data_IF_129710881208
#
_entry.id   IF_129710881208
#
_cell.length_a   1.000
_cell.length_b   1.000
_cell.length_c   1.000
_cell.angle_alpha   90.00
_cell.angle_beta   90.00
_cell.angle_gamma   90.00
#
_symmetry.space_group_name_H-M   'P 1'
#
loop_
_entity.id
_entity.type
_entity.pdbx_description
1 polymer ?
#
# COMPACT_ATOMS: atom_id res chain seq x y z
N UNK A 1 7.42 16.62 -34.25
CA UNK A 1 6.57 15.41 -34.22
C UNK A 1 7.40 14.49 -33.34
N UNK A 2 7.29 14.76 -31.92
CA UNK A 2 7.92 13.63 -31.06
C UNK A 2 7.36 12.50 -30.72
N UNK A 3 7.98 11.44 -30.81
CA UNK A 3 7.64 10.11 -30.65
C UNK A 3 7.86 9.57 -28.87
N UNK A 4 6.92 9.96 -28.63
CA UNK A 4 6.95 9.60 -27.10
C UNK A 4 6.70 7.80 -27.21
N UNK A 5 8.34 7.30 -26.84
CA UNK A 5 7.91 5.92 -26.18
C UNK A 5 6.96 6.01 -25.27
N UNK A 6 5.69 5.28 -25.23
CA UNK A 6 4.95 4.71 -23.95
C UNK A 6 5.84 3.43 -23.48
N UNK A 7 5.27 2.95 -22.24
CA UNK A 7 6.02 2.06 -21.57
C UNK A 7 5.53 0.79 -22.64
N UNK A 8 7.05 -0.05 -23.07
CA UNK A 8 6.98 -1.15 -23.82
C UNK A 8 6.15 -1.92 -23.37
N UNK A 9 5.52 -2.52 -24.08
CA UNK A 9 4.52 -3.70 -24.00
C UNK A 9 5.01 -4.69 -24.00
N UNK A 10 5.20 -5.52 -22.83
CA UNK A 10 5.78 -6.79 -23.07
C UNK A 10 4.87 -7.97 -24.19
N UNK A 11 5.65 -7.97 -25.47
CA UNK A 11 5.42 -8.28 -26.60
C UNK A 11 4.38 -10.02 -26.24
N UNK A 12 3.45 -10.31 -26.70
CA UNK A 12 2.72 -11.14 -26.83
C UNK A 12 3.62 -12.71 -27.51
N UNK A 13 4.54 -13.11 -26.73
CA UNK A 13 5.18 -14.51 -26.49
C UNK A 13 4.35 -14.75 -25.25
N UNK A 14 3.72 -15.73 -25.67
CA UNK A 14 3.06 -17.19 -24.65
C UNK A 14 4.14 -17.20 -23.89
N UNK A 15 4.21 -16.81 -22.49
CA UNK A 15 5.36 -16.72 -21.58
C UNK A 15 4.86 -18.31 -21.39
N UNK A 16 5.76 -19.46 -21.26
CA UNK A 16 6.33 -20.41 -20.71
C UNK A 16 4.89 -20.92 -19.63
N UNK A 17 4.46 -22.19 -19.84
CA UNK A 17 3.13 -22.15 -18.24
C UNK A 17 3.89 -22.32 -16.77
N UNK A 18 5.17 -21.47 -16.91
CA UNK A 18 5.51 -21.60 -15.17
C UNK A 18 5.47 -20.49 -15.00
N UNK A 19 5.54 -19.19 -16.27
CA UNK A 19 5.41 -18.10 -16.26
C UNK A 19 4.20 -17.48 -16.79
N UNK A 20 2.96 -18.13 -15.93
CA UNK A 20 1.78 -17.60 -16.41
C UNK A 20 1.33 -17.15 -14.85
N UNK A 21 -0.11 -16.93 -14.76
CA UNK A 21 -0.02 -16.06 -13.11
C UNK A 21 -1.23 -17.06 -12.98
N UNK A 22 -1.08 -17.92 -11.54
CA UNK A 22 -2.02 -18.82 -10.93
C UNK A 22 -3.25 -18.18 -10.10
N UNK A 23 -3.71 -17.54 -11.26
CA UNK A 23 -4.89 -16.98 -10.50
C UNK A 23 -5.58 -17.75 -9.79
N UNK A 24 -6.57 -18.71 -9.77
CA UNK A 24 -7.55 -19.60 -9.33
C UNK A 24 -6.61 -20.25 -8.07
N UNK A 25 -4.94 -20.38 -7.78
CA UNK A 25 -4.36 -20.47 -6.79
C UNK A 25 -4.47 -19.79 -5.84
N UNK A 26 -4.19 -18.28 -6.59
CA UNK A 26 -4.12 -17.12 -5.13
C UNK A 26 -5.19 -16.69 -4.44
N UNK A 27 -6.69 -17.01 -5.64
CA UNK A 27 -7.97 -16.45 -5.01
C UNK A 27 -8.39 -17.66 -3.73
N UNK A 28 -8.10 -19.04 -4.03
CA UNK A 28 -8.37 -20.07 -2.98
C UNK A 28 -7.21 -19.89 -1.34
N UNK A 29 -6.27 -19.37 -2.08
CA UNK A 29 -5.32 -18.95 -0.92
C UNK A 29 -5.58 -18.31 -0.33
N UNK A 30 -6.04 -16.90 -0.76
CA UNK A 30 -6.80 -15.62 0.05
C UNK A 30 -7.68 -16.29 0.81
N UNK A 31 -9.03 -16.63 0.18
CA UNK A 31 -9.78 -17.56 0.80
C UNK A 31 -9.77 -18.41 1.94
N UNK A 32 -8.74 -19.29 2.06
CA UNK A 32 -8.41 -20.28 3.48
C UNK A 32 -7.49 -19.07 4.64
N UNK A 33 -7.31 -18.41 4.54
CA UNK A 33 -6.36 -17.36 5.47
C UNK A 33 -7.33 -17.51 6.85
N UNK A 34 -8.45 -17.25 6.76
CA UNK A 34 -9.26 -17.18 8.24
C UNK A 34 -10.18 -18.62 8.34
N UNK A 35 -9.55 -19.77 7.42
CA UNK A 35 -9.87 -21.32 7.80
C UNK A 35 -9.75 -21.84 9.10
N UNK A 36 -8.17 -21.45 9.63
CA UNK A 36 -7.50 -22.34 9.71
C UNK A 36 -7.32 -21.95 11.60
N UNK A 37 -8.82 -21.63 12.30
CA UNK A 37 -8.60 -21.34 13.18
C UNK A 37 -8.42 -22.22 14.58
N UNK A 38 -8.12 -23.28 14.56
CA UNK A 38 -8.07 -24.13 15.18
C UNK A 38 -5.94 -24.41 15.36
N UNK A 39 -5.06 -23.87 14.64
CA UNK A 39 -3.78 -23.59 14.28
C UNK A 39 -3.08 -22.52 15.31
N UNK A 40 -2.34 -22.58 15.91
CA UNK A 40 -1.36 -21.84 16.59
C UNK A 40 -0.82 -20.59 15.73
N UNK A 41 -0.46 -20.73 14.34
CA UNK A 41 -0.20 -20.31 13.92
C UNK A 41 -1.29 -19.04 13.18
N UNK A 42 -2.15 -19.30 12.91
CA UNK A 42 -3.33 -18.40 12.78
C UNK A 42 -3.84 -17.37 14.08
N UNK A 43 -3.46 -17.81 15.45
CA UNK A 43 -3.26 -16.92 16.66
C UNK A 43 -2.20 -16.40 16.82
N UNK A 44 -0.74 -16.55 16.45
CA UNK A 44 0.45 -16.25 15.98
C UNK A 44 0.42 -14.91 15.47
N UNK A 45 -0.31 -14.81 14.58
CA UNK A 45 -0.70 -13.45 12.88
C UNK A 45 -1.81 -12.96 13.41
N UNK A 46 -2.41 -12.88 15.32
CA UNK A 46 -3.75 -12.14 15.50
C UNK A 46 -3.23 -10.36 14.78
N UNK A 47 -1.71 -10.02 15.84
CA UNK A 47 -1.18 -8.52 15.23
C UNK A 47 -1.43 -7.86 13.58
N UNK A 48 -1.46 -8.84 12.75
CA UNK A 48 -1.41 -8.19 11.70
C UNK A 48 -2.56 -8.74 10.75
N UNK A 49 -4.32 -9.06 11.41
CA UNK A 49 -5.26 -9.84 10.96
C UNK A 49 -5.88 -8.71 9.92
N UNK A 50 -6.21 -7.30 10.38
CA UNK A 50 -6.38 -5.99 9.39
C UNK A 50 -6.00 -5.96 8.60
N UNK A 51 -4.70 -5.94 8.43
CA UNK A 51 -3.50 -5.69 7.64
C UNK A 51 -3.55 -6.60 6.34
N UNK A 52 -3.76 -8.08 7.03
CA UNK A 52 -3.56 -8.75 6.00
C UNK A 52 -5.42 -9.21 5.15
N UNK A 53 -6.28 -8.72 5.76
CA UNK A 53 -7.02 -8.66 5.01
C UNK A 53 -7.10 -7.52 4.48
N UNK A 54 -6.71 -6.73 4.25
CA UNK A 54 -6.27 -5.34 3.24
C UNK A 54 -5.57 -5.83 2.16
N UNK A 55 -4.38 -6.46 2.00
CA UNK A 55 -3.47 -6.92 1.53
C UNK A 55 -4.29 -8.10 0.41
N UNK A 56 -5.02 -9.19 1.10
CA UNK A 56 -6.02 -10.41 0.36
C UNK A 56 -6.62 -9.41 -0.37
N UNK A 57 -7.22 -8.75 0.28
CA UNK A 57 -8.41 -8.16 -0.73
C UNK A 57 -8.18 -7.14 -2.15
N UNK A 58 -7.00 -6.68 -1.10
CA UNK A 58 -6.23 -5.38 -2.93
C UNK A 58 -6.02 -6.78 -3.85
N UNK A 59 -5.10 -7.38 -3.30
CA UNK A 59 -4.91 -8.81 -4.40
C UNK A 59 -6.46 -9.56 -5.34
N UNK A 60 -7.08 -9.71 -4.61
CA UNK A 60 -8.79 -10.12 -5.07
C UNK A 60 -9.03 -9.08 -6.23
N UNK A 61 -9.12 -8.13 -5.83
CA UNK A 61 -9.25 -6.90 -6.64
C UNK A 61 -8.75 -6.44 -7.93
N UNK A 62 -7.25 -6.94 -7.80
CA UNK A 62 -6.38 -6.97 -8.89
C UNK A 62 -6.34 -8.23 -9.53
N UNK A 63 -6.82 -9.10 -8.88
CA UNK A 63 -6.80 -10.73 -9.59
C UNK A 63 -8.62 -10.25 -11.07
N UNK A 64 -9.46 -9.46 -10.63
CA UNK A 64 -10.27 -9.46 -11.59
C UNK A 64 -11.60 -10.35 -10.43
N UNK A 65 -11.16 -10.23 -9.08
CA UNK A 65 -12.48 -11.39 -8.54
C UNK A 65 -12.63 -10.22 -6.72
N UNK A 66 -13.26 -9.38 -7.25
CA UNK A 66 -13.95 -8.11 -6.14
C UNK A 66 -15.01 -8.94 -5.12
N UNK A 67 -15.39 -9.71 -5.19
CA UNK A 67 -16.54 -10.70 -4.53
C UNK A 67 -16.18 -12.08 -4.13
N UNK A 68 -14.98 -12.12 -4.55
CA UNK A 68 -14.34 -13.96 -3.20
C UNK A 68 -14.50 -13.51 -1.80
N UNK A 69 -14.57 -12.36 -1.36
CA UNK A 69 -14.50 -12.07 0.32
C UNK A 69 -15.97 -11.72 0.27
N UNK A 70 -16.91 -12.29 1.27
CA UNK A 70 -18.44 -11.90 1.80
C UNK A 70 -17.91 -10.73 1.71
N UNK A 71 -18.76 -9.70 1.16
CA UNK A 71 -18.73 -7.87 1.73
C UNK A 71 -19.27 -8.03 2.98
N UNK A 72 -20.17 -8.39 3.80
CA UNK A 72 -20.77 -8.40 4.68
C UNK A 72 -20.00 -8.49 6.20
N UNK A 73 -19.15 -9.59 6.20
CA UNK A 73 -18.74 -10.58 7.22
C UNK A 73 -17.42 -9.19 7.19
N UNK A 74 -16.82 -8.89 5.91
CA UNK A 74 -15.92 -7.87 5.79
C UNK A 74 -15.71 -6.77 6.66
N UNK A 75 -16.88 -6.05 6.28
CA UNK A 75 -17.44 -5.17 6.74
C UNK A 75 -17.87 -4.52 8.40
N UNK A 76 -17.92 -6.31 9.02
CA UNK A 76 -18.20 -6.81 9.76
C UNK A 76 -17.13 -7.00 11.35
N UNK A 77 -16.58 -7.37 10.45
CA UNK A 77 -14.80 -7.54 10.73
C UNK A 77 -14.10 -6.35 11.22
N UNK A 78 -14.15 -5.54 10.10
CA UNK A 78 -13.30 -4.54 10.25
C UNK A 78 -13.96 -2.96 11.73
N UNK A 79 -15.03 -3.53 11.33
CA UNK A 79 -16.00 -2.48 12.58
C UNK A 79 -15.26 -3.27 13.79
N UNK A 80 -15.59 -4.25 14.06
CA UNK A 80 -15.20 -4.71 15.17
C UNK A 80 -13.84 -4.43 15.93
N UNK A 81 -12.78 -4.09 14.73
CA UNK A 81 -11.67 -3.92 15.53
C UNK A 81 -11.07 -2.22 15.62
N UNK A 82 -12.52 -1.48 15.67
CA UNK A 82 -12.84 -0.21 16.38
C UNK A 82 -12.70 0.38 17.11
N UNK A 83 -11.76 0.77 17.90
CA UNK A 83 -11.61 1.10 19.21
C UNK A 83 -12.15 2.63 19.84
N UNK A 84 -12.44 2.72 21.15
CA UNK A 84 -13.44 3.84 21.62
C UNK A 84 -12.74 5.22 21.05
N UNK A 85 -11.10 5.61 20.75
CA UNK A 85 -10.59 6.61 20.40
C UNK A 85 -11.30 6.96 18.98
N UNK A 86 -11.47 6.02 18.02
CA UNK A 86 -11.67 6.26 16.55
C UNK A 86 -11.06 5.62 15.48
N UNK A 87 -9.95 5.13 16.08
CA UNK A 87 -9.10 4.28 15.25
C UNK A 87 -9.41 3.12 15.20
N UNK A 88 -8.48 2.14 14.33
CA UNK A 88 -8.67 0.94 14.25
C UNK A 88 -7.62 -0.47 14.98
N UNK A 89 -7.60 -1.34 15.82
CA UNK A 89 -6.78 -2.13 16.02
C UNK A 89 -6.56 -3.00 15.23
N UNK A 90 -5.41 -4.05 15.22
CA UNK A 90 -4.82 -5.04 14.01
C UNK A 90 -6.22 -6.38 14.19
N UNK A 91 -6.94 -6.13 15.27
CA UNK A 91 -7.78 -7.43 15.91
C UNK A 91 -8.82 -6.76 16.60
N UNK A 92 -10.07 -7.76 16.82
CA UNK A 92 -10.97 -7.02 17.78
C UNK A 92 -10.41 -6.46 19.27
N UNK A 93 -10.49 -6.30 20.29
CA UNK A 93 -9.79 -5.79 21.32
C UNK A 93 -8.39 -5.61 21.58
N UNK A 94 -7.42 -5.43 20.20
CA UNK A 94 -6.10 -4.67 20.56
C UNK A 94 -6.38 -3.10 19.95
N UNK A 95 -5.48 -2.45 20.37
CA UNK A 95 -5.66 -1.26 20.31
C UNK A 95 -4.96 -0.51 19.23
N UNK A 96 -5.69 0.57 19.29
CA UNK A 96 -5.68 1.05 18.25
C UNK A 96 -4.21 1.64 16.93
N UNK A 97 -3.94 1.35 16.21
CA UNK A 97 -2.48 2.22 15.67
C UNK A 97 -2.94 2.42 14.07
N UNK A 98 -1.90 3.39 13.75
CA UNK A 98 -1.90 4.13 12.53
C UNK A 98 -2.02 3.14 11.27
N UNK A 99 -1.48 2.00 11.15
CA UNK A 99 -0.82 1.58 10.23
C UNK A 99 -2.55 0.54 10.00
N UNK A 100 -3.11 0.00 11.01
CA UNK A 100 -4.41 -0.79 11.18
C UNK A 100 -5.33 -0.07 10.99
N UNK A 101 -5.41 1.54 11.16
CA UNK A 101 -6.38 2.44 10.85
C UNK A 101 -6.41 2.44 9.24
N UNK A 102 -5.52 2.82 8.62
CA UNK A 102 -5.29 3.06 7.31
C UNK A 102 -5.97 1.43 6.53
N UNK A 103 -5.29 0.51 6.78
CA UNK A 103 -5.93 -0.68 6.24
C UNK A 103 -7.37 -0.62 6.24
N UNK A 104 -7.92 -0.54 7.56
CA UNK A 104 -9.68 -0.60 7.37
C UNK A 104 -10.31 0.27 6.87
N UNK A 105 -9.45 1.62 6.72
CA UNK A 105 -9.66 2.32 5.73
C UNK A 105 -9.97 2.41 4.21
N UNK A 106 -9.09 2.04 4.07
CA UNK A 106 -9.10 0.85 2.72
C UNK A 106 -9.68 -0.11 2.45
N UNK A 107 -9.74 -1.12 3.13
CA UNK A 107 -10.52 -1.99 3.30
C UNK A 107 -12.37 -1.81 2.74
N UNK A 108 -12.72 -0.85 3.74
CA UNK A 108 -14.16 0.18 3.91
C UNK A 108 -14.07 0.62 2.25
N UNK A 109 -13.38 1.39 1.93
CA UNK A 109 -13.27 1.68 0.20
C UNK A 109 -13.57 0.37 -0.76
N UNK A 110 -12.71 -0.09 -0.40
CA UNK A 110 -12.86 -1.26 -1.31
C UNK A 110 -14.22 -1.95 -1.33
N UNK A 111 -14.84 -2.49 -0.50
CA UNK A 111 -16.00 -2.84 -0.57
C UNK A 111 -17.15 -2.27 -0.26
N UNK A 112 -16.79 -0.30 -0.56
CA UNK A 112 -17.85 0.23 -0.38
C UNK A 112 -18.78 0.69 0.82
N UNK A 113 -17.82 0.58 2.16
CA UNK A 113 -18.55 0.13 3.24
C UNK A 113 -18.31 1.20 4.34
N UNK A 114 -18.50 2.56 3.86
CA UNK A 114 -18.11 3.83 4.24
C UNK A 114 -19.56 4.38 4.95
N UNK A 115 -20.77 3.84 4.03
CA UNK A 115 -22.18 4.18 4.58
C UNK A 115 -22.16 3.17 6.26
N UNK A 116 -21.78 2.27 5.99
CA UNK A 116 -21.76 1.54 7.22
C UNK A 116 -20.68 1.87 8.37
N UNK A 117 -19.97 2.81 8.19
CA UNK A 117 -18.99 3.48 9.20
C UNK A 117 -19.58 4.39 9.71
N UNK A 118 -20.00 5.30 8.77
CA UNK A 118 -21.36 6.27 8.94
C UNK A 118 -22.15 5.95 10.64
N UNK A 119 -22.85 4.91 10.08
CA UNK A 119 -24.34 4.09 10.88
C UNK A 119 -23.82 3.19 12.45
N UNK A 120 -22.82 2.45 11.51
CA UNK A 120 -22.38 1.88 12.84
C UNK A 120 -21.41 1.83 13.71
N UNK A 121 -19.92 2.73 13.30
CA UNK A 121 -18.78 2.97 13.71
C UNK A 121 -19.03 3.83 15.36
N UNK A 122 -18.20 3.45 15.58
CA UNK A 122 -17.98 4.43 17.42
C UNK A 122 -18.12 5.45 17.15
N UNK A 123 -18.56 6.06 18.39
CA UNK A 123 -18.90 7.28 18.81
C UNK A 123 -17.68 7.60 19.75
N UNK A 124 -16.54 9.11 19.09
CA UNK A 124 -15.65 9.59 20.12
C UNK A 124 -16.31 10.64 20.29
N UNK A 125 -15.71 11.34 21.24
CA UNK A 125 -15.53 12.78 22.05
C UNK A 125 -14.43 12.76 21.88
N UNK A 126 -14.45 14.40 21.33
CA UNK A 126 -13.01 14.85 21.23
C UNK A 126 -13.38 16.14 21.28
N UNK A 127 -12.38 17.26 21.87
CA UNK A 127 -12.78 18.45 21.49
C UNK A 127 -13.54 19.46 21.84
N UNK A 128 -14.83 18.65 22.66
CA UNK A 128 -16.42 19.01 23.13
C UNK A 128 -17.44 18.72 21.94
N UNK A 129 -16.63 18.15 20.80
CA UNK A 129 -17.73 17.79 20.30
C UNK A 129 -17.86 16.23 20.68
N UNK A 130 -19.04 15.57 19.58
CA UNK A 130 -19.29 14.05 19.59
C UNK A 130 -19.38 13.92 18.04
N UNK A 131 -18.66 12.48 17.45
CA UNK A 131 -18.48 12.32 16.19
C UNK A 131 -18.44 11.02 16.15
N UNK A 132 -18.77 10.62 14.96
CA UNK A 132 -18.83 9.07 13.90
C UNK A 132 -18.51 9.20 13.05
N UNK A 133 -18.36 7.36 12.26
CA UNK A 133 -18.22 7.52 11.15
C UNK A 133 -17.22 8.34 10.23
N UNK A 134 -16.59 8.65 9.16
CA UNK A 134 -15.17 9.49 8.64
C UNK A 134 -14.51 9.94 10.01
N UNK A 135 -15.75 11.26 10.28
CA UNK A 135 -14.73 11.86 11.02
C UNK A 135 -14.08 11.95 12.34
N UNK A 136 -15.00 10.68 12.78
CA UNK A 136 -14.48 9.98 14.12
C UNK A 136 -13.17 9.36 13.71
N UNK A 137 -13.18 8.67 12.45
CA UNK A 137 -11.32 8.27 12.17
C UNK A 137 -11.31 9.33 11.77
N UNK A 138 -11.20 10.23 11.43
CA UNK A 138 -10.30 11.64 10.47
C UNK A 138 -9.69 12.27 11.93
N UNK A 139 -10.54 12.32 12.94
CA UNK A 139 -10.36 12.76 14.15
C UNK A 139 -8.99 12.14 15.10
N UNK A 140 -9.34 10.70 14.82
CA UNK A 140 -7.76 9.85 16.06
C UNK A 140 -6.61 10.25 14.65
N UNK A 141 -6.73 9.96 13.78
CA UNK A 141 -5.26 10.56 12.78
C UNK A 141 -4.87 11.71 12.89
N UNK A 142 -6.09 12.94 13.08
CA UNK A 142 -5.20 14.37 12.88
C UNK A 142 -4.63 14.48 14.44
N UNK A 143 -4.83 13.69 15.51
CA UNK A 143 -4.71 13.53 17.00
C UNK A 143 -3.11 13.12 17.10
N UNK A 144 -2.70 12.31 15.96
CA UNK A 144 -1.29 11.80 15.96
C UNK A 144 -0.20 12.51 15.17
N UNK A 145 -0.72 13.52 14.36
CA UNK A 145 0.13 14.45 13.75
C UNK A 145 0.76 15.52 14.82
N UNK A 146 2.15 15.05 15.08
CA UNK A 146 2.94 16.07 15.69
C UNK A 146 2.95 18.18 15.29
N UNK A 147 2.08 18.57 15.71
CA UNK A 147 2.18 20.04 15.55
C UNK A 147 3.12 21.15 15.22
N UNK A 148 4.50 20.73 15.53
CA UNK A 148 5.60 21.07 15.89
C UNK A 148 6.50 20.46 14.12
N UNK A 149 6.54 19.04 14.17
CA UNK A 149 7.26 18.84 13.11
C UNK A 149 6.16 18.38 11.96
N UNK A 150 5.07 17.93 11.86
CA UNK A 150 4.46 17.50 10.99
C UNK A 150 4.42 16.02 10.79
N UNK A 151 4.90 15.42 11.24
CA UNK A 151 5.61 13.58 11.44
C UNK A 151 4.01 13.24 12.21
N UNK A 152 3.96 11.89 12.06
CA UNK A 152 2.82 11.12 12.70
C UNK A 152 3.20 10.28 13.60
N UNK A 153 2.36 10.25 14.93
CA UNK A 153 3.20 8.72 15.01
C UNK A 153 2.24 7.55 14.84
N UNK A 154 2.30 6.57 15.27
CA UNK A 154 2.18 4.65 15.20
C UNK A 154 0.64 5.26 15.92
N UNK A 155 0.91 5.35 17.34
CA UNK A 155 0.22 5.46 18.24
C UNK A 155 0.39 6.32 19.44
N UNK A 156 -0.20 6.54 20.59
CA UNK A 156 0.24 6.92 22.03
C UNK A 156 1.02 6.96 22.49
N UNK A 157 2.14 6.04 22.13
CA UNK A 157 3.75 5.54 22.48
C UNK A 157 4.40 6.68 21.76
N UNK A 158 4.36 6.97 20.61
CA UNK A 158 5.12 7.97 20.15
C UNK A 158 5.85 7.69 19.02
N UNK A 159 6.36 6.09 18.42
CA UNK A 159 6.86 6.15 17.22
C UNK A 159 6.49 6.69 16.18
N UNK A 160 8.22 7.52 16.05
CA UNK A 160 7.47 8.16 14.46
C UNK A 160 8.65 7.86 13.57
N UNK A 161 8.43 7.89 12.36
CA UNK A 161 8.24 7.33 10.63
C UNK A 161 7.71 7.99 9.45
N UNK A 162 8.46 8.16 8.67
CA UNK A 162 8.03 8.54 7.12
C UNK A 162 6.76 7.22 6.28
N UNK A 163 6.89 6.17 7.25
CA UNK A 163 5.76 5.14 7.12
C UNK A 163 4.33 6.13 7.76
N UNK A 164 4.43 6.43 8.88
CA UNK A 164 2.93 7.02 9.50
C UNK A 164 2.73 8.49 8.69
N UNK A 165 3.78 9.08 8.13
CA UNK A 165 3.26 10.49 7.22
C UNK A 165 2.42 9.86 5.91
N UNK A 166 3.06 8.60 5.40
CA UNK A 166 2.06 8.49 4.28
C UNK A 166 0.51 7.14 4.70
N UNK A 167 0.65 6.96 5.69
CA UNK A 167 -0.46 5.91 6.08
C UNK A 167 -1.06 7.14 6.95
N UNK A 168 -0.80 8.31 7.71
CA UNK A 168 -1.98 9.25 8.01
C UNK A 168 -2.50 10.26 6.64
N UNK A 169 -1.67 10.78 5.88
CA UNK A 169 -2.30 11.32 4.60
C UNK A 169 -3.20 10.54 3.70
N UNK A 170 -2.33 9.38 3.79
CA UNK A 170 -3.42 7.99 2.78
C UNK A 170 -4.93 7.94 3.11
N UNK A 171 -5.00 7.94 4.43
CA UNK A 171 -6.20 7.89 5.13
C UNK A 171 -7.49 8.72 5.11
N UNK A 172 -6.67 10.39 5.56
CA UNK A 172 -7.14 10.85 5.58
C UNK A 172 -7.20 11.79 4.01
N UNK A 173 -7.18 11.64 3.33
CA UNK A 173 -6.94 11.41 1.89
C UNK A 173 -8.76 10.99 1.22
N UNK A 174 -8.27 9.91 1.62
CA UNK A 174 -9.24 8.49 1.24
C UNK A 174 -10.82 9.13 2.22
N UNK A 175 -10.81 9.60 3.17
CA UNK A 175 -11.97 10.05 3.80
C UNK A 175 -12.30 11.63 3.31
N UNK A 176 -11.54 11.98 3.03
CA UNK A 176 -11.49 13.70 2.19
C UNK A 176 -11.25 14.77 3.01
N UNK A 177 -11.16 14.26 4.17
CA UNK A 177 -10.59 15.01 5.38
C UNK A 177 -8.76 15.59 5.66
N UNK A 178 -8.62 15.92 4.41
CA UNK A 178 -6.95 16.00 4.60
C UNK A 178 -6.83 17.34 5.38
N UNK A 179 -8.05 18.19 5.67
CA UNK A 179 -8.21 19.81 5.96
C UNK A 179 -8.13 19.59 7.46
N UNK A 180 -8.08 18.50 8.38
CA UNK A 180 -7.80 18.02 9.43
C UNK A 180 -6.41 18.41 10.13
N UNK A 181 -5.22 18.02 9.52
CA UNK A 181 -4.06 18.22 9.79
C UNK A 181 -3.16 19.05 8.90
N UNK A 182 -1.83 19.68 9.01
CA UNK A 182 -1.08 20.47 8.91
C UNK A 182 -0.11 19.85 7.31
N UNK A 183 -0.72 19.81 6.36
CA UNK A 183 -0.20 19.29 5.24
C UNK A 183 1.01 19.72 4.45
N UNK A 184 1.54 20.76 4.89
CA UNK A 184 2.08 21.72 4.34
C UNK A 184 3.66 21.40 5.23
N UNK A 185 3.48 21.45 6.90
CA UNK A 185 4.36 20.75 7.75
C UNK A 185 4.74 19.51 7.30
N UNK A 186 3.39 18.68 7.17
CA UNK A 186 4.25 17.28 7.08
C UNK A 186 5.27 17.24 5.92
N UNK A 187 4.73 18.03 4.57
CA UNK A 187 5.96 18.29 3.19
C UNK A 187 7.19 18.64 3.64
N UNK A 188 7.19 20.00 4.61
CA UNK A 188 8.60 20.12 5.08
C UNK A 188 9.25 19.20 5.89
N UNK A 189 8.93 17.90 6.18
CA UNK A 189 9.49 17.36 7.46
C UNK A 189 9.78 16.23 5.64
N UNK A 190 9.28 15.47 5.10
CA UNK A 190 9.23 14.67 4.07
C UNK A 190 10.83 15.14 3.16
N UNK A 191 10.95 16.44 2.67
CA UNK A 191 11.57 17.06 2.19
C UNK A 191 12.74 17.30 2.86
N UNK A 192 12.99 17.41 4.37
CA UNK A 192 14.17 17.24 4.97
C UNK A 192 14.67 15.91 5.26
N UNK A 193 14.10 14.57 4.80
CA UNK A 193 14.31 13.41 5.17
C UNK A 193 14.82 13.08 3.64
N UNK A 194 15.16 14.10 2.43
CA UNK A 194 15.72 13.71 1.20
C UNK A 194 17.47 13.53 1.67
N UNK A 195 18.08 12.83 0.86
CA UNK A 195 19.24 12.20 1.57
C UNK A 195 20.00 12.71 -0.30
N UNK A 196 21.60 12.64 0.00
CA UNK A 196 22.37 13.21 -1.02
C UNK A 196 22.73 12.40 -2.34
N UNK A 197 22.00 11.02 -2.30
CA UNK A 197 21.89 10.21 -2.86
C UNK A 197 20.53 10.24 -3.86
N UNK A 198 19.68 11.12 -3.66
CA UNK A 198 18.31 11.34 -3.91
C UNK A 198 16.93 10.32 -3.39
N UNK A 199 17.91 9.61 -2.43
CA UNK A 199 16.65 8.32 -1.93
C UNK A 199 16.25 9.22 -0.63
N UNK A 200 15.31 8.64 0.53
CA UNK A 200 14.58 9.02 1.56
C UNK A 200 15.13 7.79 2.69
N UNK A 201 15.18 8.31 3.71
CA UNK A 201 15.48 7.62 4.77
C UNK A 201 13.94 7.71 5.80
N UNK A 202 13.96 6.78 7.05
CA UNK A 202 13.30 6.66 8.15
C UNK A 202 13.02 8.14 9.12
N UNK A 203 13.78 9.01 8.90
CA UNK A 203 13.62 10.10 9.55
C UNK A 203 15.49 11.32 8.55
N UNK A 204 15.33 12.40 8.98
CA UNK A 204 16.21 13.23 8.35
C UNK A 204 18.19 12.40 8.51
N UNK A 205 18.59 12.26 7.57
CA UNK A 205 19.95 11.58 8.13
C UNK A 205 19.86 10.44 8.19
N UNK A 206 19.02 9.91 7.86
CA UNK A 206 19.34 8.04 8.01
C UNK A 206 18.99 7.68 6.66
N UNK A 207 19.94 6.36 6.48
CA UNK A 207 20.20 5.65 5.36
C UNK A 207 18.71 5.22 4.42
N UNK A 208 18.83 5.91 3.06
CA UNK A 208 17.90 5.69 2.09
C UNK A 208 17.37 4.25 1.73
N UNK A 209 16.17 4.06 1.93
CA UNK A 209 15.14 2.67 1.63
C UNK A 209 13.96 3.01 0.76
N UNK A 210 14.08 1.65 0.17
CA UNK A 210 13.01 1.79 -1.33
C UNK A 210 11.75 1.89 -0.27
N UNK A 211 11.11 1.53 0.54
CA UNK A 211 10.27 1.73 1.37
C UNK A 211 10.28 2.48 2.04
N UNK A 212 10.75 3.30 2.49
CA UNK A 212 10.99 4.76 2.94
C UNK A 212 10.87 5.85 1.81
N UNK A 213 11.20 5.70 1.09
CA UNK A 213 11.07 6.35 -0.51
C UNK A 213 10.07 5.86 -1.25
N UNK A 214 8.95 4.86 -1.22
CA UNK A 214 7.49 4.90 -1.65
C UNK A 214 7.32 5.35 -0.33
N UNK A 215 6.69 5.60 1.21
CA UNK A 215 6.23 6.36 1.84
C UNK A 215 6.19 7.78 1.71
N UNK A 216 7.75 8.52 1.44
CA UNK A 216 7.34 9.86 1.12
C UNK A 216 6.97 10.17 -0.40
N UNK A 217 7.11 9.46 -1.33
CA UNK A 217 6.74 10.00 -3.05
C UNK A 217 5.11 9.77 -2.63
N UNK A 218 4.78 8.64 -2.20
CA UNK A 218 3.43 8.99 -1.87
C UNK A 218 2.90 9.72 -1.14
N UNK A 219 3.45 9.74 -0.07
CA UNK A 219 2.71 11.18 0.77
C UNK A 219 2.46 12.68 -0.10
N UNK A 220 4.12 12.68 -0.83
CA UNK A 220 3.93 14.21 -1.69
C UNK A 220 3.09 14.11 -2.36
N UNK A 221 2.81 12.83 -3.13
CA UNK A 221 2.07 12.46 -4.48
C UNK A 221 0.75 13.04 -3.83
N UNK A 222 -0.44 12.68 -2.77
CA UNK A 222 -1.39 12.83 -2.13
C UNK A 222 -1.20 14.38 -1.74
N UNK A 223 0.11 15.31 -1.09
CA UNK A 223 -0.08 16.36 -1.08
C UNK A 223 -0.16 17.52 -2.65
N UNK A 224 -0.05 16.99 -3.57
CA UNK A 224 0.31 17.62 -4.57
C UNK A 224 1.88 18.37 -4.64
N UNK A 225 2.68 17.81 -3.91
CA UNK A 225 3.97 18.05 -3.84
C UNK A 225 5.14 17.06 -4.34
N UNK A 226 4.65 16.78 -5.13
CA UNK A 226 5.92 15.57 -5.93
C UNK A 226 7.09 16.54 -7.18
N UNK A 227 6.66 17.83 -6.89
CA UNK A 227 7.43 18.68 -8.01
C UNK A 227 8.97 19.06 -6.65
N UNK A 228 8.83 18.54 -5.59
CA UNK A 228 9.62 18.58 -4.75
C UNK A 228 10.83 17.39 -4.90
N UNK A 229 10.66 16.64 -5.57
CA UNK A 229 11.42 15.98 -6.01
C UNK A 229 12.62 15.64 -6.94
N UNK A 230 13.69 15.54 -6.93
CA UNK A 230 14.40 15.42 -7.68
C UNK A 230 14.63 14.48 -8.58
N UNK A 231 13.77 13.97 -9.48
CA UNK A 231 13.00 12.57 -10.30
C UNK A 231 14.32 12.12 -10.59
N UNK A 232 15.21 12.44 -11.74
CA UNK A 232 16.10 11.89 -12.23
C UNK A 232 17.47 11.51 -11.13
N UNK A 233 17.18 12.14 -10.53
CA UNK A 233 18.33 11.31 -9.17
C UNK A 233 18.14 10.64 -8.36
N UNK A 234 16.87 10.25 -7.87
CA UNK A 234 16.23 9.37 -7.25
C UNK A 234 15.82 8.13 -8.27
N UNK A 235 15.87 8.35 -9.53
CA UNK A 235 15.41 7.77 -10.43
C UNK A 235 16.34 6.45 -10.86
N UNK A 236 17.83 7.44 -10.49
CA UNK A 236 19.16 6.48 -10.74
C UNK A 236 19.43 5.75 -9.44
N UNK A 237 19.01 5.99 -8.53
CA UNK A 237 19.26 5.44 -7.25
C UNK A 237 18.03 4.11 -7.38
N UNK A 238 16.93 4.25 -7.77
CA UNK A 238 15.93 3.35 -7.60
C UNK A 238 16.14 2.30 -9.22
N UNK A 239 16.82 2.70 -9.70
CA UNK A 239 16.75 1.95 -11.13
C UNK A 239 18.39 0.94 -10.87
N UNK A 240 19.26 1.43 -9.47
CA UNK A 240 20.39 0.54 -9.61
C UNK A 240 19.69 -0.81 -8.45
N UNK A 241 18.52 -0.44 -7.90
CA UNK A 241 17.90 -1.41 -7.11
C UNK A 241 18.13 -3.01 -7.62
N UNK A 242 17.42 -3.08 -9.58
CA UNK A 242 17.31 -4.39 -10.30
C UNK A 242 18.97 -4.84 -10.19
N UNK A 243 18.91 -6.05 -9.55
CA UNK A 243 19.88 -7.10 -9.88
C UNK A 243 19.73 -8.17 -10.86
N UNK A 244 21.05 -8.78 -10.83
CA UNK A 244 21.03 -9.96 -12.09
C UNK A 244 19.73 -10.73 -12.35
N UNK A 245 19.41 -11.18 -10.99
CA UNK A 245 17.94 -12.05 -11.06
C UNK A 245 16.89 -11.64 -11.63
N UNK A 246 16.69 -10.33 -11.53
CA UNK A 246 15.31 -9.28 -12.32
C UNK A 246 14.46 -8.96 -11.42
N UNK A 247 14.62 -9.50 -10.01
CA UNK A 247 14.00 -8.87 -8.72
C UNK A 247 14.58 -7.65 -8.50
N UNK A 248 14.00 -6.21 -7.08
CA UNK A 248 14.54 -5.29 -6.58
C UNK A 248 14.85 -5.14 -5.44
N UNK A 249 15.74 -4.65 -4.99
CA UNK A 249 16.50 -4.73 -3.54
C UNK A 249 15.72 -3.64 -2.51
N UNK A 250 15.83 -3.49 -1.27
CA UNK A 250 15.81 -2.14 -0.73
C UNK A 250 16.64 -1.34 -0.56
N UNK A 251 17.72 -1.88 -0.51
CA UNK A 251 18.98 -1.08 -0.26
C UNK A 251 20.49 -1.54 -1.02
N UNK A 252 21.43 -1.35 -1.37
CA UNK A 252 22.55 -0.99 -2.13
C UNK A 252 23.15 -2.62 -1.78
N UNK A 253 23.60 -3.60 -2.11
CA UNK A 253 23.84 -4.34 -1.87
C UNK A 253 23.51 -5.58 -0.72
N UNK A 254 22.30 -5.75 -1.01
CA UNK A 254 21.10 -6.34 -0.72
C UNK A 254 20.44 -7.12 -1.87
N UNK A 255 20.04 -8.87 -1.24
CA UNK A 255 19.45 -9.28 -2.36
C UNK A 255 17.45 -8.91 -2.54
N UNK A 256 17.21 -9.41 -3.76
CA UNK A 256 16.27 -8.95 -4.03
C UNK A 256 15.36 -9.90 -3.39
N UNK A 257 13.79 -9.02 -3.14
CA UNK A 257 12.54 -9.38 -2.37
C UNK A 257 11.59 -9.36 -3.47
N UNK A 258 10.81 -9.84 -3.49
CA UNK A 258 8.97 -9.72 -4.34
C UNK A 258 8.16 -8.23 -3.77
N UNK A 259 8.18 -7.41 -2.57
CA UNK A 259 7.43 -6.64 -2.29
C UNK A 259 8.49 -5.53 -2.63
N UNK A 260 9.22 -5.54 -3.43
CA UNK A 260 10.28 -4.52 -3.75
C UNK A 260 9.98 -4.03 -5.17
N UNK A 261 8.99 -5.10 -5.55
CA UNK A 261 8.47 -5.02 -6.92
C UNK A 261 7.14 -3.70 -6.73
N UNK A 262 6.59 -4.12 -5.58
CA UNK A 262 6.07 -2.93 -5.40
C UNK A 262 6.66 -1.43 -4.65
N UNK A 263 7.54 -1.23 -3.87
CA UNK A 263 7.80 -0.13 -3.38
C UNK A 263 8.97 0.49 -4.13
N UNK A 264 9.67 -0.21 -5.21
CA UNK A 264 10.82 0.45 -6.02
C UNK A 264 9.90 0.66 -6.95
N UNK A 265 8.94 0.04 -7.67
CA UNK A 265 8.16 0.44 -9.33
C UNK A 265 7.46 0.98 -9.29
N UNK A 266 6.70 1.25 -8.16
CA UNK A 266 5.17 2.13 -7.88
C UNK A 266 6.71 3.65 -7.79
N UNK A 267 7.63 3.68 -6.87
CA UNK A 267 7.60 4.77 -6.49
C UNK A 267 8.69 5.41 -8.19
N UNK A 268 9.07 4.70 -8.49
CA UNK A 268 9.38 4.85 -10.28
C UNK A 268 8.30 5.40 -11.34
N UNK A 269 6.96 4.33 -10.78
CA UNK A 269 5.77 5.30 -11.87
C UNK A 269 5.38 6.89 -11.15
N UNK A 270 5.38 7.08 -9.81
CA UNK A 270 4.76 8.16 -9.31
C UNK A 270 5.72 9.41 -9.94
N UNK A 271 7.23 9.15 -10.61
CA UNK A 271 8.42 10.27 -10.57
C UNK A 271 8.35 9.91 -12.30
N UNK A 272 7.67 9.24 -13.11
CA UNK A 272 7.65 8.86 -14.50
C UNK A 272 8.97 8.57 -15.37
N UNK A 273 9.55 7.44 -14.23
CA UNK A 273 10.86 6.38 -14.67
C UNK A 273 10.48 5.05 -14.64
N UNK A 274 9.68 4.42 -14.64
CA UNK A 274 9.01 2.69 -14.46
C UNK A 274 10.05 2.56 -15.44
N UNK A 275 10.45 2.79 -16.87
CA UNK A 275 10.78 2.63 -18.15
C UNK A 275 12.53 2.43 -17.51
N UNK A 276 13.03 3.02 -16.64
CA UNK A 276 14.27 2.52 -16.63
C UNK A 276 14.71 1.33 -15.70
N UNK A 277 14.03 0.29 -15.59
CA UNK A 277 14.10 -0.91 -15.09
C UNK A 277 13.87 -1.59 -16.13
N UNK A 278 14.22 -3.48 -16.28
CA UNK A 278 13.93 -4.07 -17.01
C UNK A 278 12.11 -4.85 -16.85
N UNK A 279 11.04 -4.53 -17.07
CA UNK A 279 10.02 -4.83 -16.49
C UNK A 279 9.77 -6.54 -16.83
N UNK A 280 10.57 -6.71 -18.21
CA UNK A 280 9.99 -8.35 -18.72
C UNK A 280 10.92 -9.66 -17.45
N UNK A 281 12.40 -8.75 -16.77
CA UNK A 281 13.16 -9.56 -15.96
C UNK A 281 12.40 -9.77 -14.27
N UNK A 282 11.67 -8.79 -13.91
CA UNK A 282 11.00 -7.76 -13.13
C UNK A 282 9.55 -9.23 -13.17
N UNK A 283 8.99 -9.20 -13.88
CA UNK A 283 7.73 -10.13 -13.85
C UNK A 283 7.97 -11.46 -13.86
N UNK A 284 9.06 -11.48 -14.68
CA UNK A 284 9.82 -13.28 -14.68
C UNK A 284 10.12 -13.34 -13.66
N UNK A 285 10.53 -12.40 -12.40
CA UNK A 285 11.31 -12.73 -10.75
C UNK A 285 10.20 -13.10 -10.06
N UNK A 286 8.78 -12.35 -10.42
CA UNK A 286 7.70 -12.63 -9.45
C UNK A 286 7.01 -13.82 -9.88
N UNK A 287 7.01 -14.09 -11.04
CA UNK A 287 6.27 -15.31 -11.49
C UNK A 287 6.66 -16.65 -10.83
N UNK A 288 7.83 -16.04 -10.67
CA UNK A 288 8.92 -17.48 -9.82
C UNK A 288 8.55 -17.83 -8.59
N UNK A 289 8.30 -16.79 -8.01
CA UNK A 289 8.18 -16.81 -6.61
C UNK A 289 6.62 -17.21 -6.09
N UNK A 290 5.87 -17.72 -6.91
CA UNK A 290 4.47 -17.90 -6.96
C UNK A 290 4.53 -19.10 -6.86
N UNK A 291 3.43 -19.84 -5.52
CA UNK A 291 3.13 -21.40 -5.70
C UNK A 291 2.06 -21.09 -6.37
N UNK A 292 2.07 -21.95 -7.35
CA UNK A 292 0.52 -22.16 -8.51
C UNK A 292 -0.05 -23.25 -8.32
N UNK A 293 0.39 -23.87 -6.91
CA UNK A 293 -0.34 -25.42 -6.60
C UNK A 293 -1.47 -24.38 -5.42
N UNK A 294 -0.32 -24.10 -4.43
CA UNK A 294 -1.05 -24.15 -3.15
C UNK A 294 -1.17 -22.49 -3.14
N UNK A 295 -1.11 -21.18 -4.24
CA UNK A 295 -1.59 -20.15 -4.20
C UNK A 295 -0.31 -19.27 -3.11
N UNK A 296 -0.18 -18.08 -3.61
CA UNK A 296 -0.07 -17.23 -2.37
C UNK A 296 1.77 -16.46 -3.97
N UNK A 297 2.66 -15.49 -3.24
CA UNK A 297 4.06 -15.46 -3.21
C UNK A 297 4.58 -15.43 -2.13
N UNK A 298 5.66 -15.55 -2.28
CA UNK A 298 7.20 -15.55 -1.08
C UNK A 298 7.71 -14.10 -1.33
N UNK A 299 8.58 -14.48 -0.86
CA UNK A 299 9.34 -12.95 -0.90
C UNK A 299 10.82 -13.29 -2.19
N UNK A 300 11.09 -14.65 -2.13
CA UNK A 300 11.80 -15.34 -3.17
C UNK A 300 11.93 -16.63 -3.66
N UNK A 301 12.23 -17.50 -5.00
CA UNK A 301 11.61 -18.32 -5.46
C UNK A 301 11.82 -19.51 -4.34
N UNK A 302 10.74 -20.50 -3.88
CA UNK A 302 11.35 -21.30 -2.74
C UNK A 302 11.32 -21.21 -1.69
N UNK A 303 10.68 -20.34 -1.04
CA UNK A 303 10.31 -19.50 0.67
C UNK A 303 9.35 -19.77 0.64
N UNK A 304 8.38 -20.01 1.57
CA UNK A 304 7.36 -19.63 2.30
C UNK A 304 6.42 -18.52 1.86
N UNK A 305 5.31 -18.56 1.13
CA UNK A 305 4.22 -17.85 0.52
C UNK A 305 3.93 -16.55 1.87
N UNK A 306 3.48 -16.20 1.85
CA UNK A 306 2.61 -15.01 2.75
C UNK A 306 1.89 -13.82 1.83
N UNK A 307 0.74 -13.62 2.66
CA UNK A 307 -0.27 -12.29 2.01
C UNK A 307 0.09 -11.23 1.59
N UNK A 308 1.27 -10.67 2.80
CA UNK A 308 1.70 -9.74 2.32
C UNK A 308 2.52 -9.50 0.45
N UNK A 309 3.50 -10.64 0.20
CA UNK A 309 3.76 -10.53 -0.78
C UNK A 309 3.19 -10.98 -2.07
N UNK A 310 2.03 -12.18 -1.24
CA UNK A 310 0.92 -11.84 -2.39
C UNK A 310 0.74 -10.55 -3.25
N UNK A 311 -0.04 -9.66 -2.06
CA UNK A 311 -0.32 -8.15 -1.97
C UNK A 311 0.84 -7.38 -3.51
N UNK A 312 1.86 -7.52 -3.12
CA UNK A 312 2.93 -6.88 -3.41
C UNK A 312 3.42 -7.33 -4.82
N UNK A 313 3.37 -8.66 -4.80
CA UNK A 313 3.53 -9.26 -5.92
C UNK A 313 2.08 -8.78 -7.51
N UNK A 314 1.28 -9.12 -6.87
CA UNK A 314 0.45 -8.86 -7.65
C UNK A 314 0.11 -7.72 -8.10
N UNK A 315 0.77 -6.46 -7.47
CA UNK A 315 -0.10 -4.89 -7.41
C UNK A 315 1.66 -4.80 -8.34
N UNK A 316 2.48 -5.16 -8.24
CA UNK A 316 3.73 -5.29 -9.16
C UNK A 316 3.74 -5.60 -10.46
N UNK A 317 2.99 -6.75 -11.11
CA UNK A 317 2.92 -6.91 -12.23
C UNK A 317 1.82 -6.41 -12.73
N UNK A 318 0.84 -5.93 -11.62
CA UNK A 318 -0.23 -5.17 -12.71
C UNK A 318 0.25 -3.23 -13.32
N UNK A 319 1.55 -2.80 -12.00
CA UNK A 319 1.82 -1.84 -12.37
C UNK A 319 2.84 -2.40 -13.86
N UNK A 320 3.25 -3.40 -14.21
CA UNK A 320 3.84 -3.49 -15.24
C UNK A 320 2.83 -3.94 -16.39
N UNK A 321 1.67 -3.89 -16.16
CA UNK A 321 0.92 -3.90 -17.61
C UNK A 321 0.74 -5.31 -17.58
N UNK A 322 0.50 -5.92 -16.97
CA UNK A 322 0.46 -8.02 -16.88
C UNK A 322 -0.57 -8.08 -17.25
N UNK A 323 -0.80 -9.17 -18.25
CA UNK A 323 -2.28 -9.24 -18.94
C UNK A 323 -3.59 -9.93 -17.91
N UNK A 324 -4.33 -9.38 -17.66
CA UNK A 324 -5.59 -10.15 -17.00
C UNK A 324 -5.65 -9.26 -15.50
N UNK A 325 -4.54 -8.65 -15.15
CA UNK A 325 -5.07 -7.88 -14.33
C UNK A 325 -5.92 -6.65 -14.03
N UNK A 326 -6.16 -6.29 -13.13
CA UNK A 326 -6.84 -4.28 -12.92
C UNK A 326 -6.02 -3.58 -12.80
N UNK A 327 -6.22 -2.49 -13.17
CA UNK A 327 -5.10 -1.31 -12.93
C UNK A 327 -5.27 -0.98 -11.73
N UNK A 328 -3.52 -1.11 -10.60
CA UNK A 328 -3.14 -0.54 -9.58
C UNK A 328 -2.78 1.02 -9.44
N UNK A 329 -3.28 1.99 -8.82
CA UNK A 329 -2.62 3.05 -8.37
C UNK A 329 -1.92 2.93 -7.57
N UNK A 330 -0.41 3.64 -8.46
CA UNK A 330 1.01 3.69 -7.66
C UNK A 330 0.71 4.26 -6.27
N UNK A 331 -0.17 5.39 -5.91
CA UNK A 331 -0.01 6.46 -4.47
C UNK A 331 -0.77 5.01 -3.73
N UNK A 332 -1.76 4.89 -3.99
CA UNK A 332 -2.94 4.41 -2.69
C UNK A 332 -2.78 2.69 -2.68
N UNK A 333 -2.06 1.93 -3.32
CA UNK A 333 -2.05 0.48 -3.75
C UNK A 333 -3.48 0.12 -3.73
N UNK A 334 -3.90 0.55 -4.15
CA UNK A 334 -5.31 0.32 -4.44
C UNK A 334 -6.07 0.11 -6.07
N UNK A 335 -7.09 -0.55 -6.43
CA UNK A 335 -7.63 -0.70 -7.80
C UNK A 335 -8.02 0.92 -8.06
N UNK A 336 -7.54 1.51 -9.19
CA UNK A 336 -7.83 2.58 -9.72
C UNK A 336 -9.24 2.87 -9.67
N UNK A 337 -10.16 1.99 -10.12
CA UNK A 337 -11.74 2.19 -10.59
C UNK A 337 -12.20 2.40 -8.88
N UNK A 338 -11.87 1.58 -7.97
CA UNK A 338 -12.02 1.96 -6.48
C UNK A 338 -11.24 3.54 -6.11
N UNK A 339 -10.78 3.54 -6.75
CA UNK A 339 -9.96 5.78 -5.95
C UNK A 339 -10.91 6.56 -6.57
N UNK A 340 -11.12 6.38 -8.20
CA UNK A 340 -12.18 7.35 -8.82
C UNK A 340 -13.36 7.23 -8.63
N UNK A 341 -14.02 6.24 -7.95
CA UNK A 341 -15.60 5.98 -7.46
C UNK A 341 -15.07 7.04 -5.48
N UNK A 342 -14.08 6.75 -4.86
CA UNK A 342 -14.08 7.93 -3.62
C UNK A 342 -13.40 9.16 -3.74
N UNK A 343 -12.36 9.46 -4.73
CA UNK A 343 -12.00 10.19 -4.79
C UNK A 343 -12.55 11.31 -5.80
N UNK A 344 -13.32 10.82 -6.70
CA UNK A 344 -14.23 11.33 -7.66
C UNK A 344 -13.42 11.13 -8.87
N UNK A 345 -14.22 11.84 -10.00
CA UNK A 345 -13.69 11.58 -12.10
C UNK A 345 -12.34 12.22 -11.82
N UNK A 346 -11.96 13.31 -11.32
CA UNK A 346 -10.78 14.16 -11.93
C UNK A 346 -9.70 13.53 -11.28
N UNK A 347 -9.61 12.40 -10.75
CA UNK A 347 -8.12 11.46 -9.46
C UNK A 347 -7.84 11.08 -10.76
N UNK A 348 -5.98 11.54 -11.39
CA UNK A 348 -5.58 11.12 -12.08
C UNK A 348 -5.54 11.89 -13.59
N UNK A 349 -6.07 13.00 -13.59
CA UNK A 349 -6.16 14.16 -14.28
C UNK A 349 -5.35 15.30 -14.16
N UNK A 350 -4.45 15.06 -13.27
CA UNK A 350 -3.42 16.21 -13.29
C UNK A 350 -2.06 15.72 -13.57
N UNK A 351 -1.67 15.57 -14.75
CA UNK A 351 -0.21 14.88 -15.02
C UNK A 351 0.08 16.23 -16.47
#
# INVERSE_FOLDING_TARGET
>A
MALVSGPGRAGSSVLPDELQLAIQAHVKYIQSLDTRRDELEYWLTEHLRLNGLYWGLTALHLLNRPSALPRQETIDFVLSCQAENGGFGAAPGHDAHLLSTVSGVQILGMVDGFEELEKRGKVVKVGGGEYRGKEAVGRYLAGLQNRETGTFTGDEWGEEDTRFLYAGLNALSLLGLLELVDVDLAVDYIVSCANFDGGYGVSPGAESHSGQIFACLAALSIAGRIDTVDKDKLGQWLSERQVDAGGLNGRPEKMEDVCYSWWVASSLTMIGRLHWIDGAKLSAFILKCQDPEGGGFADRPGDMVDVFHTCFGIAGLSLLDFEGLEEVDAVYCMPKKVLERILGPRYGEND
#
